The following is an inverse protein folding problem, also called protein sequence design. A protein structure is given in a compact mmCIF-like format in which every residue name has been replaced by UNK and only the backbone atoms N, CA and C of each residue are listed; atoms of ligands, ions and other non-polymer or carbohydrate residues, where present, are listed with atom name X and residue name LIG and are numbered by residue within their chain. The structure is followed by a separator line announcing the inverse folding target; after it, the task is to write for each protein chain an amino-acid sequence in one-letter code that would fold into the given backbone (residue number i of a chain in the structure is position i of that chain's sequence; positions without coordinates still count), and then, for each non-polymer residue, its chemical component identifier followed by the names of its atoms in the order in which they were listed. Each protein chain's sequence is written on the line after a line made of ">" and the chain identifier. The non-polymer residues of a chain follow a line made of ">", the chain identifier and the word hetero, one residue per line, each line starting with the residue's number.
data_IF_016126389698
#
_entry.id   IF_016126389698
#
_cell.length_a   1.000
_cell.length_b   1.000
_cell.length_c   1.000
_cell.angle_alpha   90.00
_cell.angle_beta   90.00
_cell.angle_gamma   90.00
#
_symmetry.space_group_name_H-M   'P 1'
#
loop_
_entity.id
_entity.type
_entity.pdbx_description
1 polymer ?
#
# COMPACT_ATOMS: atom_id res chain seq x y z
N UNK A 1 1.62 -47.21 -47.63
CA UNK A 1 0.71 -46.63 -48.36
C UNK A 1 0.29 -45.04 -47.96
N UNK A 2 0.76 -44.18 -48.57
CA UNK A 2 0.60 -43.60 -49.64
C UNK A 2 -0.56 -41.93 -48.87
N UNK A 3 -0.73 -41.20 -49.31
CA UNK A 3 -0.40 -39.96 -50.00
C UNK A 3 -0.37 -38.69 -49.23
N UNK A 4 0.41 -37.89 -49.50
CA UNK A 4 0.54 -36.45 -49.48
C UNK A 4 -0.16 -35.80 -50.52
N UNK A 5 -0.78 -34.72 -50.50
CA UNK A 5 -0.10 -33.40 -51.28
C UNK A 5 0.19 -32.05 -50.68
N UNK A 6 1.03 -31.29 -51.16
CA UNK A 6 1.49 -30.21 -50.98
C UNK A 6 0.66 -29.07 -51.94
N UNK A 7 0.38 -28.02 -51.02
CA UNK A 7 -0.28 -26.81 -52.15
C UNK A 7 0.49 -25.72 -51.65
N UNK A 8 1.45 -25.26 -52.83
CA UNK A 8 2.26 -23.92 -52.81
C UNK A 8 0.97 -23.47 -53.51
N UNK A 9 0.88 -22.26 -53.18
CA UNK A 9 0.70 -20.86 -53.39
C UNK A 9 1.72 -19.84 -53.44
N UNK A 10 1.92 -19.23 -54.76
CA UNK A 10 2.82 -18.46 -55.54
C UNK A 10 2.56 -16.98 -55.04
N UNK A 11 3.73 -16.29 -54.67
CA UNK A 11 3.74 -14.87 -55.05
C UNK A 11 3.71 -13.82 -56.67
N UNK A 12 2.57 -13.09 -56.31
CA UNK A 12 2.41 -12.18 -57.04
C UNK A 12 3.05 -10.93 -56.44
N UNK A 13 3.89 -10.17 -57.19
CA UNK A 13 4.62 -9.04 -56.66
C UNK A 13 3.86 -8.23 -58.02
N UNK A 14 3.39 -6.96 -57.24
CA UNK A 14 3.36 -5.86 -57.95
C UNK A 14 2.84 -4.57 -57.11
N UNK A 15 3.63 -3.49 -57.12
CA UNK A 15 3.39 -1.96 -57.13
C UNK A 15 3.57 -1.03 -56.18
N UNK A 16 4.57 -0.55 -55.90
CA UNK A 16 5.20 0.80 -55.40
C UNK A 16 4.50 1.66 -54.04
N UNK A 17 5.23 1.66 -53.35
CA UNK A 17 5.90 2.85 -52.82
C UNK A 17 5.01 4.01 -52.82
N UNK A 18 4.24 4.85 -51.70
CA UNK A 18 3.93 6.25 -51.68
C UNK A 18 2.74 6.39 -50.27
N UNK A 19 2.77 5.26 -49.45
CA UNK A 19 1.77 5.46 -48.50
C UNK A 19 2.38 5.38 -46.98
N UNK A 20 3.21 4.85 -46.86
CA UNK A 20 4.15 4.59 -45.49
C UNK A 20 3.98 5.95 -44.55
N UNK A 21 4.15 7.37 -44.65
CA UNK A 21 4.14 8.25 -44.34
C UNK A 21 2.73 8.82 -43.15
N UNK A 22 1.75 8.18 -44.12
CA UNK A 22 0.10 8.38 -43.36
C UNK A 22 -0.47 7.36 -42.60
N UNK A 23 0.38 6.19 -42.68
CA UNK A 23 0.35 4.67 -41.79
C UNK A 23 0.65 5.07 -40.48
N UNK A 24 1.70 5.65 -40.01
CA UNK A 24 2.33 6.01 -38.86
C UNK A 24 1.37 6.59 -38.19
N UNK A 25 1.16 7.88 -38.41
CA UNK A 25 0.12 9.15 -37.86
C UNK A 25 -0.97 8.53 -37.55
N UNK A 26 -1.74 7.20 -38.22
CA UNK A 26 -2.65 6.97 -37.82
C UNK A 26 -2.76 5.80 -36.48
N UNK A 27 -2.16 5.27 -36.57
CA UNK A 27 -1.51 4.12 -35.45
C UNK A 27 -1.64 4.83 -34.08
N UNK A 28 -0.44 5.70 -34.31
CA UNK A 28 -0.76 6.87 -32.46
C UNK A 28 -1.75 7.30 -32.60
N UNK A 29 -3.22 7.60 -33.47
CA UNK A 29 -3.67 8.44 -33.03
C UNK A 29 -4.75 7.27 -32.29
N UNK A 30 -4.55 6.28 -32.74
CA UNK A 30 -5.45 5.07 -32.67
C UNK A 30 -5.05 4.30 -31.33
N UNK A 31 -4.00 4.23 -31.34
CA UNK A 31 -3.39 3.76 -29.74
C UNK A 31 -3.82 4.69 -28.43
N UNK A 32 -3.97 5.77 -28.97
CA UNK A 32 -4.02 7.33 -27.67
C UNK A 32 -5.42 7.08 -27.43
N UNK A 33 -6.82 6.42 -28.47
CA UNK A 33 -8.00 6.91 -28.34
C UNK A 33 -8.41 5.14 -27.54
N UNK A 34 -7.29 4.29 -28.16
CA UNK A 34 -7.67 2.75 -27.40
C UNK A 34 -7.23 3.27 -25.83
N UNK A 35 -6.19 3.78 -25.54
CA UNK A 35 -5.15 3.59 -24.50
C UNK A 35 -6.47 4.25 -23.42
N UNK A 36 -7.63 5.42 -23.58
CA UNK A 36 -8.32 6.46 -23.68
C UNK A 36 -9.37 5.62 -23.13
N UNK A 37 -10.11 4.51 -23.83
CA UNK A 37 -11.16 3.99 -23.51
C UNK A 37 -10.72 1.90 -23.39
N UNK A 38 -9.59 1.88 -23.09
CA UNK A 38 -9.29 0.93 -21.72
C UNK A 38 -9.27 1.03 -20.50
N UNK A 39 -8.38 2.61 -20.54
CA UNK A 39 -9.26 3.02 -18.93
C UNK A 39 -10.46 3.56 -18.47
N UNK A 40 -11.52 3.60 -18.96
CA UNK A 40 -12.73 3.42 -18.97
C UNK A 40 -13.61 2.36 -18.26
N UNK A 41 -12.78 1.17 -19.01
CA UNK A 41 -13.41 -0.08 -18.90
C UNK A 41 -13.16 -1.43 -17.93
N UNK A 42 -12.16 -0.85 -17.30
CA UNK A 42 -11.24 -1.56 -16.13
C UNK A 42 -11.60 -0.76 -15.09
N UNK A 43 -12.98 -1.01 -14.31
CA UNK A 43 -13.66 -0.37 -13.70
C UNK A 43 -12.54 -0.19 -12.06
N UNK A 44 -12.11 1.16 -12.46
CA UNK A 44 -11.39 1.70 -11.05
C UNK A 44 -11.87 2.18 -10.70
N UNK A 45 -12.80 1.18 -9.47
CA UNK A 45 -13.49 1.45 -8.04
C UNK A 45 -12.28 1.62 -7.49
N UNK A 46 -11.43 2.64 -7.24
CA UNK A 46 -10.85 3.14 -6.11
C UNK A 46 -9.43 3.72 -6.46
N UNK A 47 -9.09 4.48 -7.70
CA UNK A 47 -8.17 5.47 -7.82
C UNK A 47 -8.78 6.66 -7.29
N UNK A 48 -9.35 7.01 -6.53
CA UNK A 48 -9.14 8.42 -6.63
C UNK A 48 -8.54 9.37 -6.82
N UNK A 49 -8.53 10.46 -7.77
CA UNK A 49 -7.85 11.74 -7.73
C UNK A 49 -6.67 11.95 -7.18
N UNK A 50 -5.64 11.20 -7.22
CA UNK A 50 -4.34 11.98 -6.83
C UNK A 50 -3.04 12.78 -6.90
N UNK A 51 -4.40 13.10 -8.27
CA UNK A 51 -3.62 14.36 -8.95
C UNK A 51 -4.02 15.21 -9.43
N UNK A 52 -5.19 16.10 -8.99
CA UNK A 52 -5.12 17.72 -8.93
C UNK A 52 -3.92 17.91 -7.62
N UNK A 53 -2.56 18.66 -8.33
CA UNK A 53 -1.78 19.17 -7.64
C UNK A 53 -2.81 20.82 -7.88
N UNK A 54 -3.10 21.72 -6.80
CA UNK A 54 -3.55 22.86 -7.02
C UNK A 54 -3.07 23.54 -7.74
N UNK A 55 -2.71 24.23 -9.13
CA UNK A 55 -1.44 24.75 -9.79
C UNK A 55 -1.51 25.93 -8.68
N UNK A 56 -0.60 26.50 -8.56
CA UNK A 56 0.08 27.37 -7.41
C UNK A 56 -0.38 28.52 -8.97
N UNK A 57 -1.25 29.36 -9.09
CA UNK A 57 -1.72 31.00 -8.99
C UNK A 57 -1.00 31.78 -8.69
N UNK A 58 0.15 32.50 -9.00
CA UNK A 58 0.97 33.47 -8.46
C UNK A 58 -0.23 34.76 -8.86
N UNK A 59 -0.73 34.76 -9.52
CA UNK A 59 -1.80 36.36 -9.44
C UNK A 59 -2.93 36.34 -8.26
N UNK A 60 -2.92 35.52 -7.25
CA UNK A 60 -3.68 35.43 -6.14
C UNK A 60 -2.84 35.74 -4.95
N UNK A 61 -3.54 36.76 -3.62
CA UNK A 61 -2.99 37.00 -2.72
C UNK A 61 -2.97 35.47 -2.52
N UNK A 62 -2.02 35.10 -1.43
CA UNK A 62 -2.14 34.17 -0.99
C UNK A 62 -2.48 34.12 0.73
N UNK A 63 -2.56 35.37 1.17
CA UNK A 63 -3.31 35.66 2.48
C UNK A 63 -4.54 35.83 2.69
N UNK A 64 -5.40 35.69 1.11
CA UNK A 64 -6.77 35.94 1.53
C UNK A 64 -7.18 34.55 1.31
N UNK A 65 -8.14 33.88 2.77
CA UNK A 65 -8.48 32.57 2.84
C UNK A 65 -9.49 32.26 1.73
N UNK A 66 -9.21 30.95 1.47
CA UNK A 66 -9.77 30.17 -0.19
C UNK A 66 -10.61 29.26 0.32
N UNK A 67 -11.30 29.06 -0.18
CA UNK A 67 -13.17 28.79 0.71
C UNK A 67 -12.94 26.69 -0.10
N UNK A 68 -12.43 25.43 0.61
CA UNK A 68 -12.44 24.58 0.20
C UNK A 68 -13.74 23.68 0.98
N UNK A 69 -14.37 23.31 -0.07
CA UNK A 69 -15.94 22.07 0.33
C UNK A 69 -15.57 21.08 -0.48
N UNK A 70 -15.68 19.55 0.50
CA UNK A 70 -15.75 18.21 -0.06
C UNK A 70 -17.18 17.71 -0.20
N UNK A 71 -17.25 16.51 -1.13
CA UNK A 71 -18.30 16.34 -1.49
C UNK A 71 -18.89 15.71 -0.53
N UNK A 72 -18.53 15.42 0.65
CA UNK A 72 -19.23 14.96 2.07
C UNK A 72 -19.86 16.53 2.67
N UNK A 73 -19.23 17.48 2.43
CA UNK A 73 -20.44 18.99 2.82
C UNK A 73 -19.05 19.23 3.85
N UNK A 74 -18.05 18.88 4.20
CA UNK A 74 -16.62 19.53 4.73
C UNK A 74 -16.46 20.94 4.27
N UNK A 75 -16.33 21.80 4.98
CA UNK A 75 -16.27 22.86 4.57
C UNK A 75 -15.15 23.80 5.62
N UNK A 76 -13.64 23.86 4.56
CA UNK A 76 -12.63 24.62 5.48
C UNK A 76 -11.93 25.70 4.73
N UNK A 77 -11.50 26.75 5.05
CA UNK A 77 -10.74 27.97 4.59
C UNK A 77 -9.27 27.73 5.11
N UNK A 78 -8.79 27.96 3.75
CA UNK A 78 -6.73 27.66 3.73
C UNK A 78 -6.41 29.10 3.41
N UNK A 79 -5.55 30.22 3.85
CA UNK A 79 -4.82 31.30 4.18
C UNK A 79 -3.22 30.77 4.14
N UNK A 80 -2.00 31.44 3.52
CA UNK A 80 -0.93 31.46 3.92
C UNK A 80 -0.15 32.66 4.41
N UNK A 81 0.15 32.52 5.72
CA UNK A 81 0.93 33.32 6.79
C UNK A 81 2.36 33.19 6.29
N UNK A 82 2.99 34.06 6.40
CA UNK A 82 4.28 34.15 6.43
C UNK A 82 4.88 32.73 5.26
N UNK A 83 4.62 32.26 4.32
CA UNK A 83 4.83 30.98 3.75
C UNK A 83 4.02 29.47 4.65
N UNK A 84 3.71 30.05 5.49
CA UNK A 84 2.44 28.59 6.22
C UNK A 84 1.10 28.77 5.73
N UNK A 85 0.87 27.17 5.57
CA UNK A 85 -0.42 26.97 5.88
C UNK A 85 -1.11 27.63 7.15
N UNK A 86 -2.42 28.09 7.00
CA UNK A 86 -3.60 28.42 8.60
C UNK A 86 -4.93 27.73 7.70
N UNK A 87 -5.67 26.84 8.41
CA UNK A 87 -6.42 26.35 8.06
C UNK A 87 -7.30 26.85 9.32
N UNK A 88 -8.76 27.41 8.59
CA UNK A 88 -9.74 27.81 9.64
C UNK A 88 -11.21 26.76 9.67
N UNK A 89 -12.35 26.53 10.09
CA UNK A 89 -13.51 25.72 9.87
C UNK A 89 -14.25 27.41 9.53
N UNK A 90 -15.08 27.05 8.85
CA UNK A 90 -16.54 28.23 8.54
C UNK A 90 -16.64 29.17 9.92
N UNK A 91 -16.68 29.12 11.14
CA UNK A 91 -16.46 29.87 12.06
C UNK A 91 -15.42 30.86 11.78
N UNK A 92 -14.51 30.44 11.26
CA UNK A 92 -12.72 31.24 11.87
C UNK A 92 -12.15 30.22 12.79
N UNK A 93 -12.78 29.59 13.56
CA UNK A 93 -11.80 28.69 14.22
C UNK A 93 -10.46 28.08 14.06
N UNK A 94 -9.15 28.33 14.25
CA UNK A 94 -8.44 27.71 13.85
C UNK A 94 -8.40 25.96 14.21
N UNK A 95 -8.02 25.28 12.74
CA UNK A 95 -7.71 24.07 12.65
C UNK A 95 -6.25 24.09 12.37
N UNK A 96 -5.54 24.46 11.62
CA UNK A 96 -4.37 23.96 11.72
C UNK A 96 -3.68 26.01 11.58
N UNK A 97 -3.18 25.36 13.11
CA UNK A 97 -2.12 27.15 12.98
C UNK A 97 -1.37 27.13 12.09
N UNK A 98 -0.48 28.74 11.57
CA UNK A 98 0.68 28.44 10.66
C UNK A 98 1.93 28.39 11.11
N UNK A 99 2.04 28.89 12.86
CA UNK A 99 2.96 28.47 13.83
C UNK A 99 3.82 26.75 13.56
N UNK A 100 2.51 26.09 13.08
CA UNK A 100 3.21 24.62 12.64
C UNK A 100 3.57 24.01 11.68
N UNK A 101 4.52 25.25 10.56
CA UNK A 101 5.22 25.68 9.57
C UNK A 101 4.39 24.60 8.64
N UNK A 102 3.13 23.69 8.31
CA UNK A 102 3.16 23.20 7.32
C UNK A 102 2.63 24.15 6.38
N UNK A 103 3.13 23.86 5.02
CA UNK A 103 3.21 24.49 3.74
C UNK A 103 1.92 24.35 2.63
N UNK A 104 1.20 22.92 3.11
CA UNK A 104 -0.12 22.70 2.61
C UNK A 104 -0.98 21.45 3.56
N UNK A 105 -2.20 21.96 3.44
CA UNK A 105 -3.57 21.04 3.74
C UNK A 105 -4.35 20.52 2.77
N UNK A 106 -4.75 19.43 3.59
CA UNK A 106 -5.71 18.53 2.11
C UNK A 106 -6.57 17.62 3.28
N UNK A 107 -8.05 18.02 3.35
CA UNK A 107 -8.98 16.84 3.57
C UNK A 107 -9.02 15.55 3.20
N UNK A 108 -9.01 15.24 3.78
CA UNK A 108 -9.19 13.34 3.35
C UNK A 108 -10.68 12.50 3.52
N UNK A 109 -11.75 13.06 2.82
CA UNK A 109 -12.81 12.34 3.26
C UNK A 109 -13.35 11.35 3.85
N UNK A 110 -12.35 9.92 3.12
CA UNK A 110 -12.67 8.73 4.26
C UNK A 110 -12.10 8.50 5.21
N UNK A 111 -11.23 9.25 5.90
CA UNK A 111 -10.85 9.25 6.85
C UNK A 111 -11.95 10.35 8.15
N UNK A 112 -12.40 11.78 7.52
CA UNK A 112 -13.02 12.48 7.89
C UNK A 112 -11.82 13.63 8.93
N UNK A 113 -10.61 13.31 8.06
CA UNK A 113 -9.09 14.00 9.02
C UNK A 113 -8.79 15.17 7.82
N UNK A 114 -7.76 16.14 8.30
CA UNK A 114 -7.04 17.01 6.79
C UNK A 114 -5.69 16.31 7.35
N UNK A 115 -5.33 16.20 6.04
CA UNK A 115 -3.62 15.85 5.56
C UNK A 115 -2.70 17.02 5.69
N UNK A 116 -1.91 17.39 6.70
CA UNK A 116 -0.83 18.54 5.98
C UNK A 116 0.26 18.13 5.80
N UNK A 117 1.33 18.54 4.87
CA UNK A 117 2.52 18.35 4.90
C UNK A 117 3.18 19.56 4.90
N UNK A 118 4.59 19.27 5.06
CA UNK A 118 5.76 20.29 5.22
C UNK A 118 7.21 19.71 3.75
N UNK A 119 7.32 20.07 3.22
CA UNK A 119 8.80 20.08 2.30
C UNK A 119 9.81 20.58 2.94
N UNK A 120 11.07 19.91 2.66
CA UNK A 120 12.23 20.16 3.38
C UNK A 120 13.36 20.12 1.99
N UNK A 121 14.55 21.00 1.88
CA UNK A 121 15.08 20.42 0.98
C UNK A 121 16.88 19.59 1.82
N UNK A 122 16.95 18.50 1.38
CA UNK A 122 18.39 18.32 2.03
C UNK A 122 18.97 17.15 0.85
N UNK A 123 20.49 18.23 0.60
CA UNK A 123 21.43 18.00 -0.34
C UNK A 123 20.78 17.73 -1.58
N UNK A 124 19.93 18.82 -2.28
CA UNK A 124 18.85 18.91 -3.49
C UNK A 124 18.07 17.76 -3.95
N UNK A 125 17.64 17.47 -2.74
CA UNK A 125 16.86 16.03 -2.92
C UNK A 125 15.20 16.97 -1.88
N UNK A 126 14.07 17.04 -2.51
CA UNK A 126 12.98 17.32 -1.72
C UNK A 126 12.05 16.29 -1.01
N UNK A 127 12.90 16.24 0.78
CA UNK A 127 11.74 15.33 1.07
C UNK A 127 10.71 15.81 1.89
N UNK A 128 9.37 15.18 1.90
CA UNK A 128 7.93 15.80 2.07
C UNK A 128 7.91 14.73 3.31
N UNK A 129 7.49 15.65 4.48
CA UNK A 129 6.78 15.19 5.93
C UNK A 129 5.71 15.37 6.23
N UNK A 130 4.75 14.38 6.25
CA UNK A 130 3.17 14.58 6.74
C UNK A 130 3.11 14.69 8.34
N UNK A 131 1.58 15.26 8.48
CA UNK A 131 0.97 15.06 9.81
C UNK A 131 -0.31 15.33 9.22
N UNK A 132 -1.49 15.18 10.70
CA UNK A 132 -2.62 14.92 10.29
C UNK A 132 -3.50 15.32 11.32
N UNK A 133 -4.51 16.01 11.10
CA UNK A 133 -5.41 16.76 12.26
C UNK A 133 -6.85 16.63 12.18
N UNK A 134 -7.33 15.89 13.24
CA UNK A 134 -9.09 16.39 13.09
C UNK A 134 -9.53 17.27 13.10
N UNK A 135 -10.79 17.34 12.39
CA UNK A 135 -11.62 18.72 12.09
C UNK A 135 -11.96 19.28 13.29
N UNK A 136 -11.24 19.23 14.32
CA UNK A 136 -11.72 19.93 15.40
C UNK A 136 -10.22 20.53 15.67
N UNK A 137 -9.51 20.42 15.22
CA UNK A 137 -8.17 21.09 15.28
C UNK A 137 -6.57 20.57 16.08
N UNK A 138 -7.18 19.24 17.05
CA UNK A 138 -6.06 18.18 17.36
C UNK A 138 -5.13 17.06 16.39
N UNK A 139 -4.66 17.33 16.61
CA UNK A 139 -3.40 16.72 15.81
C UNK A 139 -2.88 15.86 16.57
N UNK A 140 -3.10 14.55 15.91
CA UNK A 140 -3.20 13.08 15.81
C UNK A 140 -1.78 12.61 14.99
N UNK A 141 -1.56 13.02 14.43
CA UNK A 141 -0.21 12.39 13.67
C UNK A 141 0.86 13.95 13.35
N UNK A 142 2.05 14.06 14.23
CA UNK A 142 2.77 15.38 14.24
C UNK A 142 3.54 15.30 13.31
N UNK A 143 4.11 15.97 12.37
CA UNK A 143 5.25 16.37 11.80
C UNK A 143 6.56 15.20 12.30
N UNK A 144 6.88 15.99 13.75
CA UNK A 144 7.69 15.19 14.09
C UNK A 144 8.11 13.99 14.04
N UNK A 145 7.25 13.14 13.53
CA UNK A 145 7.50 11.73 13.46
C UNK A 145 8.30 10.97 12.10
N UNK A 146 8.28 12.19 11.31
CA UNK A 146 9.32 12.56 9.99
C UNK A 146 8.57 11.19 9.13
N UNK A 147 6.92 11.25 9.06
CA UNK A 147 6.55 10.33 7.97
C UNK A 147 6.28 10.83 6.31
N UNK A 148 7.61 10.11 5.64
CA UNK A 148 7.44 10.45 4.44
C UNK A 148 6.50 10.27 3.43
N UNK A 149 5.44 9.07 3.80
CA UNK A 149 4.65 8.80 2.93
C UNK A 149 3.26 8.53 4.07
N UNK A 150 2.31 8.78 3.76
CA UNK A 150 1.36 8.69 4.62
C UNK A 150 -0.36 8.46 3.74
N UNK A 151 -1.02 7.39 4.25
CA UNK A 151 -2.07 7.23 3.20
C UNK A 151 -3.17 6.90 4.02
N UNK A 152 -4.83 6.71 4.23
CA UNK A 152 -5.48 6.23 4.84
C UNK A 152 -6.06 5.25 3.85
N UNK A 153 -6.28 4.14 4.97
CA UNK A 153 -6.48 2.50 4.24
C UNK A 153 -7.99 2.13 4.76
N UNK A 154 -8.83 2.62 3.56
CA UNK A 154 -10.55 3.02 4.43
C UNK A 154 -11.19 1.51 4.80
N UNK A 155 -10.21 0.45 3.92
CA UNK A 155 -10.76 -1.55 4.43
C UNK A 155 -10.65 -1.42 6.00
N UNK A 156 -9.37 -1.12 6.33
CA UNK A 156 -8.71 -1.08 7.74
C UNK A 156 -8.76 0.00 8.67
N UNK A 157 -9.79 0.83 8.34
CA UNK A 157 -9.65 1.94 8.91
C UNK A 157 -8.20 2.80 9.66
N UNK A 158 -6.80 2.88 9.11
CA UNK A 158 -5.38 2.92 9.79
C UNK A 158 -5.23 3.79 8.77
N UNK A 159 -4.12 4.39 8.88
CA UNK A 159 -3.32 4.84 8.39
C UNK A 159 -1.94 4.32 8.11
N UNK A 160 -1.54 3.74 6.73
CA UNK A 160 -0.31 3.38 6.34
C UNK A 160 0.64 4.36 6.36
N UNK A 161 1.95 4.05 6.89
CA UNK A 161 2.93 5.20 7.08
C UNK A 161 4.08 4.59 6.59
N UNK A 162 5.50 5.41 6.34
CA UNK A 162 6.66 4.99 6.20
C UNK A 162 7.17 6.41 6.53
N UNK A 163 8.37 6.00 6.62
CA UNK A 163 9.79 6.83 7.27
C UNK A 163 11.06 6.42 6.53
N UNK A 164 11.01 6.92 5.37
CA UNK A 164 12.05 6.64 4.46
C UNK A 164 11.81 5.10 3.70
N UNK A 165 12.62 4.40 3.25
CA UNK A 165 12.01 2.91 3.22
C UNK A 165 10.97 1.92 4.21
N UNK A 166 11.01 2.20 4.80
CA UNK A 166 10.39 1.30 6.43
C UNK A 166 9.01 2.34 6.41
N UNK A 167 8.37 1.15 6.37
CA UNK A 167 6.56 1.02 6.75
C UNK A 167 6.06 0.57 8.21
N UNK A 168 5.52 1.25 8.34
CA UNK A 168 4.38 1.31 9.84
C UNK A 168 2.80 1.73 9.52
N UNK A 169 2.61 1.27 10.44
CA UNK A 169 0.47 1.58 10.51
C UNK A 169 0.85 2.22 11.89
N UNK A 170 -0.35 3.08 11.41
CA UNK A 170 -1.38 4.04 12.99
C UNK A 170 -2.63 3.71 12.72
N UNK A 171 -3.58 3.73 13.73
CA UNK A 171 -4.38 3.34 13.56
C UNK A 171 -5.36 5.39 13.47
N UNK A 172 -6.85 4.98 13.87
CA UNK A 172 -7.59 6.44 13.14
C UNK A 172 -7.24 7.53 14.21
N UNK A 173 -6.79 6.78 15.46
CA UNK A 173 -6.35 7.81 16.08
C UNK A 173 -4.81 8.47 16.11
N UNK A 174 -4.46 8.22 15.56
CA UNK A 174 -2.78 8.10 15.02
C UNK A 174 -1.44 7.48 16.06
N UNK A 175 -2.11 6.36 16.99
CA UNK A 175 -1.03 5.65 17.70
C UNK A 175 -0.42 5.13 16.96
N UNK A 176 0.64 5.08 17.20
CA UNK A 176 1.59 3.48 15.98
C UNK A 176 1.22 2.25 16.77
N UNK A 177 0.64 1.74 15.70
CA UNK A 177 0.65 -0.05 15.66
C UNK A 177 1.76 -0.67 15.30
N UNK A 178 2.44 -0.24 14.52
CA UNK A 178 3.43 -0.53 14.10
C UNK A 178 4.37 0.24 13.90
N UNK A 179 5.80 0.77 14.04
CA UNK A 179 6.28 1.86 14.33
C UNK A 179 7.55 1.40 13.21
N UNK A 180 7.73 2.46 12.36
CA UNK A 180 8.75 2.31 11.22
C UNK A 180 9.81 2.16 11.90
N UNK A 181 9.99 2.31 13.24
CA UNK A 181 11.61 2.31 13.54
C UNK A 181 12.26 0.67 14.17
N UNK A 182 11.11 -0.21 13.80
CA UNK A 182 10.70 -1.63 13.61
C UNK A 182 11.81 -2.07 12.17
N UNK A 183 11.91 -1.49 11.40
CA UNK A 183 13.04 -1.60 10.17
C UNK A 183 12.18 -2.45 9.01
N UNK A 184 10.85 -2.36 9.34
CA UNK A 184 9.67 -3.10 8.57
C UNK A 184 9.86 -2.33 6.87
N UNK A 185 10.01 -3.18 6.14
CA UNK A 185 10.18 -2.55 4.62
C UNK A 185 8.56 -2.40 4.68
N UNK A 186 7.97 -3.80 4.75
CA UNK A 186 6.54 -4.19 4.31
C UNK A 186 5.07 -4.51 5.18
N UNK A 187 4.39 -3.95 5.59
CA UNK A 187 3.39 -4.36 6.24
C UNK A 187 1.97 -4.68 5.69
N UNK A 188 1.34 -6.10 5.46
CA UNK A 188 0.34 -6.16 4.58
C UNK A 188 -0.81 -6.75 5.69
N UNK A 189 -1.70 -6.27 5.71
CA UNK A 189 -2.75 -6.36 6.65
C UNK A 189 -3.36 -8.15 5.74
N UNK A 190 -3.44 -8.90 6.52
CA UNK A 190 -4.73 -9.95 5.91
C UNK A 190 -5.98 -10.10 7.17
N UNK A 191 -6.86 -10.57 6.57
CA UNK A 191 -8.62 -10.49 6.82
C UNK A 191 -8.78 -10.15 8.63
N UNK A 192 -8.10 -8.84 8.52
CA UNK A 192 -8.59 -7.96 9.53
C UNK A 192 -7.50 -8.84 11.30
N UNK A 193 -7.17 -9.71 11.11
CA UNK A 193 -6.56 -10.68 11.93
C UNK A 193 -4.94 -10.41 12.05
N UNK A 194 -4.16 -10.65 11.02
CA UNK A 194 -2.43 -10.26 10.87
C UNK A 194 -2.09 -9.36 10.19
N UNK A 195 -1.08 -8.52 10.54
CA UNK A 195 0.19 -7.88 9.90
C UNK A 195 0.78 -9.22 9.19
N UNK A 196 1.28 -9.22 8.10
CA UNK A 196 2.32 -9.97 7.57
C UNK A 196 3.53 -8.86 7.03
N UNK A 197 4.46 -9.42 8.33
CA UNK A 197 5.79 -7.68 7.93
C UNK A 197 7.22 -8.25 7.38
N UNK A 198 8.00 -8.00 6.85
CA UNK A 198 9.13 -8.41 6.02
C UNK A 198 9.89 -7.12 5.46
N UNK A 199 11.55 -7.80 6.19
CA UNK A 199 12.58 -6.94 5.63
C UNK A 199 13.02 -7.00 4.42
N UNK A 200 12.69 -8.01 3.94
CA UNK A 200 13.01 -8.05 2.58
C UNK A 200 13.41 -9.69 2.33
N UNK A 201 13.68 -10.09 3.13
CA UNK A 201 14.59 -11.54 3.78
C UNK A 201 13.49 -12.75 4.18
N UNK A 202 13.34 -11.94 5.68
CA UNK A 202 12.34 -12.51 6.52
C UNK A 202 10.87 -12.47 6.39
N UNK A 203 10.09 -13.14 7.10
CA UNK A 203 8.61 -12.89 7.29
C UNK A 203 8.11 -12.91 8.93
N UNK A 204 7.58 -12.08 9.17
CA UNK A 204 6.97 -12.32 10.56
C UNK A 204 5.53 -11.99 10.11
N UNK A 205 5.03 -11.95 11.49
CA UNK A 205 3.58 -12.02 11.79
C UNK A 205 3.22 -10.92 13.00
N UNK A 206 2.68 -9.66 12.95
CA UNK A 206 2.12 -8.49 13.61
C UNK A 206 0.18 -9.35 14.10
N UNK A 207 0.17 -9.04 15.61
CA UNK A 207 -1.65 -8.99 15.89
C UNK A 207 -2.13 -7.98 15.30
N UNK A 208 -2.66 -7.84 14.28
CA UNK A 208 -3.88 -6.53 13.58
C UNK A 208 -4.35 -5.64 14.64
N UNK A 209 -5.15 -6.10 16.13
CA UNK A 209 -5.45 -5.16 16.62
C UNK A 209 -4.85 -4.49 17.57
N UNK A 210 -3.96 -5.36 18.09
CA UNK A 210 -2.96 -4.92 19.35
C UNK A 210 -1.71 -4.28 18.75
N UNK A 211 -1.12 -4.89 17.74
CA UNK A 211 0.55 -4.86 17.15
C UNK A 211 1.24 -5.37 18.07
N UNK A 212 1.15 -5.89 18.79
CA UNK A 212 2.27 -7.65 19.48
C UNK A 212 2.37 -8.48 17.83
N UNK A 213 4.09 -8.61 18.31
CA UNK A 213 5.19 -9.43 17.28
C UNK A 213 4.43 -10.34 18.02
N UNK A 214 3.85 -11.48 16.94
CA UNK A 214 3.43 -12.68 16.92
C UNK A 214 4.53 -13.73 16.65
N UNK A 215 5.12 -13.60 15.11
CA UNK A 215 6.29 -14.07 15.06
C UNK A 215 7.56 -13.42 14.53
N UNK A 216 8.37 -12.88 15.11
CA UNK A 216 9.73 -12.18 14.79
C UNK A 216 10.29 -12.55 14.32
N UNK A 217 10.86 -11.25 12.93
CA UNK A 217 12.06 -11.83 11.61
C UNK A 217 13.20 -12.28 12.18
N UNK A 218 13.71 -12.21 13.50
CA UNK A 218 14.79 -13.16 13.89
C UNK A 218 15.03 -14.26 13.86
N UNK A 219 13.52 -15.26 13.87
CA UNK A 219 13.25 -16.62 13.73
C UNK A 219 13.72 -17.01 12.17
N UNK A 220 14.24 -16.06 11.47
CA UNK A 220 14.82 -16.48 10.24
C UNK A 220 13.80 -17.56 8.95
N UNK A 221 12.59 -17.10 9.42
CA UNK A 221 11.29 -17.71 8.37
C UNK A 221 11.39 -16.51 6.92
N UNK A 222 11.07 -16.94 5.76
CA UNK A 222 11.33 -16.80 4.68
C UNK A 222 10.17 -16.03 4.21
N UNK A 223 8.91 -17.12 4.65
CA UNK A 223 7.46 -17.25 4.37
C UNK A 223 6.82 -17.35 5.95
N UNK A 224 5.59 -16.72 5.96
CA UNK A 224 4.47 -16.73 6.51
C UNK A 224 2.95 -16.30 6.12
N UNK A 225 2.20 -17.45 6.45
CA UNK A 225 0.81 -17.80 6.23
C UNK A 225 0.17 -18.16 7.06
N UNK A 226 -1.05 -17.87 7.16
CA UNK A 226 -2.24 -18.17 8.36
C UNK A 226 -3.37 -18.77 7.24
N UNK A 227 -3.59 -20.03 8.05
CA UNK A 227 -4.39 -20.76 6.92
C UNK A 227 -5.84 -20.58 8.04
N UNK A 228 -6.71 -19.98 7.75
CA UNK A 228 -8.23 -19.95 8.27
C UNK A 228 -9.03 -21.08 8.42
N UNK A 229 -8.61 -22.08 7.69
CA UNK A 229 -9.31 -23.59 8.18
C UNK A 229 -9.25 -24.43 8.82
N UNK A 230 -7.92 -24.09 9.42
CA UNK A 230 -7.40 -24.86 10.69
C UNK A 230 -6.67 -23.93 11.66
N UNK A 231 -6.61 -22.79 11.92
CA UNK A 231 -6.40 -21.76 12.50
C UNK A 231 -5.00 -22.21 13.17
N UNK A 232 -3.69 -22.18 11.79
CA UNK A 232 -2.38 -22.41 12.40
C UNK A 232 -1.83 -21.30 10.96
N UNK A 233 -0.30 -21.04 11.45
CA UNK A 233 0.44 -19.63 10.59
C UNK A 233 1.65 -21.33 10.02
N UNK A 234 1.15 -21.11 8.47
CA UNK A 234 2.58 -22.08 8.13
C UNK A 234 3.18 -21.23 7.55
N UNK A 235 4.61 -21.56 8.13
CA UNK A 235 6.24 -20.95 8.58
C UNK A 235 6.47 -21.66 7.42
N UNK A 236 7.83 -21.39 6.40
CA UNK A 236 9.01 -21.83 5.72
C UNK A 236 10.70 -21.46 6.40
N UNK A 237 11.13 -21.83 5.93
CA UNK A 237 12.55 -21.47 6.26
C UNK A 237 13.47 -22.55 4.76
N UNK A 238 13.45 -21.60 3.54
CA UNK A 238 13.86 -21.82 2.66
C UNK A 238 12.79 -22.62 1.80
N UNK A 239 12.93 -23.95 0.83
CA UNK A 239 11.92 -24.95 1.33
C UNK A 239 11.23 -25.87 2.04
N UNK A 240 11.84 -25.59 3.27
CA UNK A 240 11.73 -26.15 4.40
C UNK A 240 10.41 -25.91 5.34
N UNK A 241 8.90 -26.66 5.58
CA UNK A 241 7.96 -25.95 6.29
C UNK A 241 7.90 -26.65 7.34
N UNK A 242 7.57 -25.47 8.36
CA UNK A 242 6.36 -25.81 9.77
C UNK A 242 5.39 -25.56 9.79
N UNK A 243 5.08 -25.64 11.32
CA UNK A 243 3.88 -24.60 11.96
C UNK A 243 3.61 -24.11 13.16
N UNK A 244 3.51 -22.74 13.07
CA UNK A 244 3.53 -21.96 14.35
C UNK A 244 1.55 -21.87 14.75
N UNK A 245 1.17 -21.84 15.87
CA UNK A 245 0.12 -21.64 16.59
C UNK A 245 -0.77 -20.27 16.31
N UNK A 246 -1.58 -19.70 16.46
CA UNK A 246 -1.82 -18.53 16.07
C UNK A 246 -1.45 -17.33 16.84
N UNK A 247 -0.95 -17.99 18.38
CA UNK A 247 -0.05 -16.76 19.25
C UNK A 247 0.95 -16.74 18.60
N UNK A 248 1.63 -17.51 17.82
CA UNK A 248 3.13 -17.45 17.09
C UNK A 248 3.90 -18.34 17.67
N UNK A 249 3.47 -19.01 18.86
CA UNK A 249 4.45 -20.65 19.17
C UNK A 249 4.71 -21.54 18.46
N UNK A 250 5.73 -21.91 18.41
CA UNK A 250 6.27 -23.11 17.23
C UNK A 250 5.85 -23.96 17.46
N UNK A 251 4.85 -24.37 17.19
CA UNK A 251 4.48 -26.02 16.54
C UNK A 251 5.39 -27.35 16.33
N UNK A 252 4.93 -26.99 14.98
CA UNK A 252 6.26 -27.91 14.10
C UNK A 252 7.42 -26.87 13.81
N UNK A 253 8.77 -27.47 13.73
CA UNK A 253 9.89 -26.71 13.32
C UNK A 253 9.83 -26.71 11.43
N UNK A 254 10.31 -25.93 10.99
CA UNK A 254 10.72 -25.82 9.50
C UNK A 254 11.74 -26.77 8.99
N UNK A 255 11.80 -28.09 9.59
CA UNK A 255 12.79 -28.96 8.76
C UNK A 255 12.05 -30.18 8.01
N UNK A 256 10.91 -29.92 7.53
CA UNK A 256 10.28 -30.83 6.66
C UNK A 256 9.81 -30.35 5.09
N UNK A 257 10.26 -31.14 4.47
CA UNK A 257 9.87 -31.05 2.92
C UNK A 257 8.35 -30.61 2.97
N UNK A 258 7.27 -31.36 3.33
CA UNK A 258 5.83 -31.02 3.57
C UNK A 258 5.41 -30.72 5.05
N UNK A 259 4.64 -30.01 5.21
CA UNK A 259 3.71 -30.13 6.45
C UNK A 259 2.54 -29.56 6.19
N UNK A 260 1.35 -30.39 6.42
CA UNK A 260 -0.17 -29.96 6.20
C UNK A 260 -0.52 -30.66 7.79
N UNK A 261 -1.83 -30.02 7.59
CA UNK A 261 -2.50 -30.58 8.38
C UNK A 261 -4.16 -31.15 8.25
N UNK A 262 -4.08 -32.57 8.16
CA UNK A 262 -5.15 -33.71 7.71
C UNK A 262 -6.44 -33.52 8.74
N UNK A 263 -7.44 -32.95 8.02
CA UNK A 263 -8.49 -32.52 8.76
C UNK A 263 -9.71 -33.93 9.32
N UNK A 264 -9.09 -35.46 8.44
CA UNK A 264 -9.50 -36.37 8.49
C UNK A 264 -9.37 -37.27 9.54
N UNK A 265 -8.20 -36.84 9.93
CA UNK A 265 -7.27 -37.07 10.96
C UNK A 265 -7.33 -36.30 12.22
N UNK A 266 -7.50 -35.30 12.05
CA UNK A 266 -7.12 -34.19 13.04
C UNK A 266 -5.65 -34.11 13.50
N UNK A 267 -4.54 -34.56 12.60
CA UNK A 267 -3.40 -34.77 13.08
C UNK A 267 -2.42 -33.60 11.96
N UNK A 268 -1.37 -33.26 12.16
CA UNK A 268 -0.46 -33.00 11.17
C UNK A 268 0.08 -34.12 10.61
N UNK A 269 0.21 -33.60 9.66
CA UNK A 269 1.29 -34.88 8.57
C UNK A 269 2.88 -34.20 8.11
N UNK A 270 3.85 -34.85 8.24
CA UNK A 270 5.00 -33.88 7.38
C UNK A 270 5.65 -35.53 6.56
N UNK A 271 6.43 -34.85 5.75
CA UNK A 271 7.12 -35.01 4.34
C UNK A 271 8.59 -35.12 4.66
N UNK A 272 9.24 -35.97 5.02
CA UNK A 272 10.94 -35.48 5.42
C UNK A 272 11.69 -35.51 4.15
N UNK A 273 11.43 -35.99 3.49
CA UNK A 273 11.80 -35.38 1.68
C UNK A 273 10.74 -35.95 0.45
N UNK A 274 11.11 -35.11 -0.77
CA UNK A 274 9.78 -35.19 -1.59
C UNK A 274 9.59 -36.60 -1.97
N UNK A 275 10.73 -37.98 -2.03
CA UNK A 275 10.61 -39.41 -2.07
C UNK A 275 9.48 -39.98 -1.65
N UNK A 276 10.01 -39.19 0.28
CA UNK A 276 9.32 -39.95 0.99
C UNK A 276 7.68 -39.88 1.22
N UNK A 277 6.84 -40.79 2.02
CA UNK A 277 5.62 -41.17 2.02
C UNK A 277 5.09 -39.96 4.04
N UNK A 278 4.03 -39.59 3.17
CA UNK A 278 3.65 -38.40 4.45
C UNK A 278 3.46 -39.66 5.60
N UNK A 279 4.07 -39.06 7.04
CA UNK A 279 3.82 -39.73 8.43
C UNK A 279 2.95 -38.55 9.29
N UNK A 280 2.91 -39.14 10.45
CA UNK A 280 2.34 -38.63 11.21
C UNK A 280 3.07 -38.22 11.60
N UNK A 281 2.87 -36.25 12.33
CA UNK A 281 3.67 -35.93 13.25
C UNK A 281 3.60 -36.19 14.81
N UNK A 282 4.38 -36.58 15.49
CA UNK A 282 4.49 -36.77 17.05
C UNK A 282 4.86 -35.20 17.79
N UNK A 283 4.63 -35.42 18.63
CA UNK A 283 4.58 -34.02 19.66
C UNK A 283 5.41 -34.64 20.37
#
# INVERSE_FOLDING_TARGET
>A
MLIHPTHFYRLEKTKSCESEKNCVMNIWGFLKKFFFAVCLFIGMSGVSAWAQEDEYDPASDPTIPRRYEDPDGFVFYRAHINHFTQATDENGKIIIPASRGYRYCKYMPQSKKIRASVYENKNGVTITYYGVFNTDGTEIIPRERLYTKLLFVSSSKRFSVKKGEYSGVCDSLGREMISPDMHYIDCKPHQEKYYYVTDGEHSGVIDYNTGKVLIPLDRGYTYTRYNPAYNYIQVKRGDLIGACLEDGTELIPPVWFGCVFNSARGKFMVKSSPDKLWEEYKF
#
